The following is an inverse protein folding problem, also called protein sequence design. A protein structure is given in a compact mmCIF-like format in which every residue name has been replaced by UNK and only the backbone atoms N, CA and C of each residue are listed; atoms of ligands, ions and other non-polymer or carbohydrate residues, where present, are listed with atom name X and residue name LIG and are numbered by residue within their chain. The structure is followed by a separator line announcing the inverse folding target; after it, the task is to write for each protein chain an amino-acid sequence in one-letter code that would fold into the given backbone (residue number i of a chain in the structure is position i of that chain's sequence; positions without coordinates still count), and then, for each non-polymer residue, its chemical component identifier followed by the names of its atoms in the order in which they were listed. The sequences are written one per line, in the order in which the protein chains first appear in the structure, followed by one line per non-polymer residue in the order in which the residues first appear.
data_IF_608067080650
#
_entry.id   IF_608067080650
#
_cell.length_a   1.000
_cell.length_b   1.000
_cell.length_c   1.000
_cell.angle_alpha   90.00
_cell.angle_beta   90.00
_cell.angle_gamma   90.00
#
_symmetry.space_group_name_H-M   'P 1'
#
loop_
_entity.id
_entity.type
_entity.pdbx_description
1 polymer ?
#
# COMPACT_ATOMS: atom_id res chain seq x y z
N UNK A 1 -5.71 -0.56 -9.20
CA UNK A 1 -6.98 -1.85 -9.91
C UNK A 1 -7.14 -0.37 -11.35
N UNK A 2 -8.70 0.53 -11.07
CA UNK A 2 -8.90 1.15 -11.89
C UNK A 2 -8.15 2.59 -12.69
N UNK A 3 -7.80 3.02 -11.60
CA UNK A 3 -6.64 4.21 -11.57
C UNK A 3 -5.64 4.12 -12.24
N UNK A 4 -4.97 2.54 -12.19
CA UNK A 4 -3.85 2.18 -13.10
C UNK A 4 -4.14 1.48 -14.59
N UNK A 5 -5.30 0.91 -14.63
CA UNK A 5 -6.23 1.53 -15.98
C UNK A 5 -6.47 2.17 -16.44
N UNK A 6 -6.42 3.32 -15.86
CA UNK A 6 -6.33 4.93 -16.85
C UNK A 6 -5.05 5.11 -17.32
N UNK A 7 -3.75 4.76 -16.52
CA UNK A 7 -2.65 5.11 -16.72
C UNK A 7 -1.58 3.95 -17.75
N UNK A 8 -2.68 3.32 -18.04
CA UNK A 8 -2.08 1.93 -18.94
C UNK A 8 -2.63 2.01 -20.35
N UNK A 9 -4.41 2.76 -20.25
CA UNK A 9 -4.68 3.27 -21.38
C UNK A 9 -4.15 4.39 -22.25
N UNK A 10 -3.95 5.75 -21.11
CA UNK A 10 -2.82 6.77 -21.64
C UNK A 10 -1.80 6.56 -22.80
N UNK A 11 -1.01 5.92 -21.61
CA UNK A 11 0.39 5.05 -21.90
C UNK A 11 0.08 4.57 -23.34
N UNK A 12 -0.78 3.48 -23.66
CA UNK A 12 -1.36 3.12 -25.26
C UNK A 12 -1.43 4.17 -26.21
N UNK A 13 -2.58 5.15 -25.81
CA UNK A 13 -3.00 6.17 -26.59
C UNK A 13 -1.93 7.33 -26.80
N UNK A 14 -0.61 7.14 -25.83
CA UNK A 14 0.41 8.15 -26.52
C UNK A 14 1.43 8.01 -27.57
N UNK A 15 1.46 6.66 -27.70
CA UNK A 15 2.36 6.12 -29.70
C UNK A 15 1.87 7.22 -30.14
N UNK A 16 3.05 7.53 -31.51
CA UNK A 16 2.75 8.15 -32.29
C UNK A 16 4.40 8.21 -32.96
N UNK A 17 3.98 8.63 -34.41
CA UNK A 17 5.22 8.15 -34.92
C UNK A 17 6.71 9.13 -34.26
N UNK A 18 6.86 9.82 -33.86
CA UNK A 18 7.98 10.24 -33.03
C UNK A 18 8.40 9.36 -31.55
N UNK A 19 7.14 8.36 -31.26
CA UNK A 19 7.14 8.01 -29.84
C UNK A 19 6.80 6.10 -29.65
N UNK A 20 7.46 5.59 -30.00
CA UNK A 20 6.92 4.18 -29.87
C UNK A 20 6.29 3.65 -28.68
N UNK A 21 5.13 2.72 -29.06
CA UNK A 21 4.22 2.45 -27.39
C UNK A 21 5.31 1.81 -26.17
N UNK A 22 5.06 2.43 -25.06
CA UNK A 22 5.75 2.08 -24.40
C UNK A 22 4.91 0.98 -23.40
N UNK A 23 5.58 0.09 -23.25
CA UNK A 23 5.12 -1.13 -22.34
C UNK A 23 5.65 -1.78 -21.25
N UNK A 24 4.85 -1.88 -20.30
CA UNK A 24 5.88 -2.26 -18.92
C UNK A 24 6.06 -3.81 -18.82
N UNK A 25 7.52 -3.70 -18.87
CA UNK A 25 8.21 -4.71 -18.47
C UNK A 25 7.86 -5.47 -17.17
N UNK A 26 7.14 -6.47 -16.84
CA UNK A 26 7.21 -7.09 -15.89
C UNK A 26 7.92 -7.93 -15.30
N UNK A 27 7.79 -8.70 -14.12
CA UNK A 27 8.61 -9.62 -13.58
C UNK A 27 10.15 -9.46 -13.54
N UNK A 28 10.22 -8.39 -13.51
CA UNK A 28 12.05 -7.89 -13.39
C UNK A 28 12.48 -7.19 -12.23
N UNK A 29 13.90 -7.90 -11.92
CA UNK A 29 14.22 -7.28 -10.19
C UNK A 29 16.02 -7.19 -10.62
N UNK A 30 16.01 -5.59 -10.41
CA UNK A 30 16.83 -4.94 -10.32
C UNK A 30 18.17 -5.71 -9.32
N UNK A 31 19.08 -5.76 -9.86
CA UNK A 31 20.50 -6.34 -9.14
C UNK A 31 21.31 -6.16 -9.16
N UNK A 32 21.57 -4.59 -9.41
CA UNK A 32 23.38 -4.13 -9.39
C UNK A 32 22.83 -2.92 -10.45
N UNK A 33 23.22 -1.55 -9.59
CA UNK A 33 23.11 0.08 -9.88
C UNK A 33 24.31 0.33 -9.87
N UNK A 34 25.25 0.97 -11.20
CA UNK A 34 26.23 1.76 -11.28
C UNK A 34 26.00 3.51 -12.32
N UNK A 35 26.38 4.15 -11.04
CA UNK A 35 26.62 5.36 -12.05
C UNK A 35 27.58 6.05 -12.04
N UNK A 36 28.28 6.79 -13.48
CA UNK A 36 29.28 7.66 -14.07
C UNK A 36 29.31 8.63 -13.75
N UNK A 37 29.54 9.07 -12.49
CA UNK A 37 29.43 10.87 -12.16
C UNK A 37 30.26 11.23 -12.93
N UNK A 38 31.26 11.08 -13.49
CA UNK A 38 32.10 11.84 -14.82
C UNK A 38 31.95 12.57 -16.07
N UNK A 39 30.28 11.44 -16.56
CA UNK A 39 29.60 11.23 -17.40
C UNK A 39 28.13 12.18 -17.06
N UNK A 40 28.22 12.59 -16.26
CA UNK A 40 26.68 12.94 -15.81
C UNK A 40 26.29 14.11 -16.47
N UNK A 41 27.10 15.05 -16.73
CA UNK A 41 27.46 16.31 -17.66
C UNK A 41 26.92 16.19 -19.14
N UNK A 42 27.61 14.88 -20.05
CA UNK A 42 27.48 14.84 -21.45
C UNK A 42 26.16 13.96 -21.92
N UNK A 43 25.57 14.88 -22.20
CA UNK A 43 24.13 15.17 -23.06
C UNK A 43 23.73 13.77 -23.95
N UNK A 44 24.86 12.97 -24.51
CA UNK A 44 24.73 12.38 -25.51
C UNK A 44 25.40 11.20 -24.57
N UNK A 45 25.68 10.31 -23.32
CA UNK A 45 26.23 9.67 -22.68
C UNK A 45 24.78 8.96 -22.19
N UNK A 46 25.71 8.05 -21.12
CA UNK A 46 24.40 6.74 -20.71
C UNK A 46 25.17 6.61 -19.18
N UNK A 47 25.24 7.27 -18.51
CA UNK A 47 25.96 7.67 -16.73
C UNK A 47 25.70 5.80 -16.20
N UNK A 48 24.10 5.94 -16.70
CA UNK A 48 23.12 5.27 -15.22
C UNK A 48 23.36 3.66 -16.08
N UNK A 49 23.78 2.30 -15.36
CA UNK A 49 23.89 1.16 -15.67
C UNK A 49 23.00 -0.03 -14.88
N UNK A 50 22.06 -0.59 -15.35
CA UNK A 50 21.31 -1.12 -14.49
C UNK A 50 21.35 -2.80 -14.85
N UNK A 51 21.45 -3.58 -14.34
CA UNK A 51 21.51 -4.90 -14.45
C UNK A 51 19.80 -5.45 -13.80
N UNK A 52 19.03 -6.00 -14.73
CA UNK A 52 17.57 -6.24 -14.26
C UNK A 52 17.44 -7.81 -14.70
N UNK A 53 17.35 -8.93 -13.59
CA UNK A 53 17.48 -10.28 -13.72
C UNK A 53 15.34 -10.15 -14.12
N UNK A 54 15.11 -11.25 -14.76
CA UNK A 54 14.33 -11.53 -15.49
C UNK A 54 13.56 -12.94 -14.35
N UNK A 55 12.63 -12.83 -13.75
CA UNK A 55 12.18 -13.54 -12.82
C UNK A 55 10.62 -14.51 -13.84
N UNK A 56 10.77 -15.52 -13.57
CA UNK A 56 9.20 -16.32 -13.42
C UNK A 56 7.87 -15.99 -13.06
N UNK A 57 6.80 -16.19 -13.38
CA UNK A 57 6.00 -15.34 -13.13
C UNK A 57 5.57 -16.33 -11.46
N UNK A 58 5.84 -17.28 -11.13
CA UNK A 58 5.77 -17.93 -9.70
C UNK A 58 6.50 -17.14 -8.73
N UNK A 59 7.86 -16.63 -9.06
CA UNK A 59 8.91 -15.91 -8.58
C UNK A 59 8.51 -14.46 -8.11
N UNK A 60 7.82 -13.79 -9.25
CA UNK A 60 7.21 -12.57 -9.43
C UNK A 60 5.58 -12.23 -8.60
N UNK A 61 4.91 -13.82 -8.27
CA UNK A 61 3.82 -13.58 -7.48
C UNK A 61 3.80 -13.72 -6.00
N UNK A 62 3.72 -12.35 -5.53
CA UNK A 62 3.79 -12.09 -4.21
C UNK A 62 2.90 -13.46 -3.31
N UNK A 63 3.14 -14.02 -2.22
CA UNK A 63 2.84 -14.80 -1.07
C UNK A 63 1.55 -14.19 -0.71
N UNK A 64 0.35 -14.52 -1.72
CA UNK A 64 -1.25 -14.28 -0.28
C UNK A 64 -1.34 -15.18 1.12
N UNK A 65 -1.49 -14.84 1.76
CA UNK A 65 -1.48 -15.43 3.75
C UNK A 65 -3.12 -15.79 3.56
N UNK A 66 -4.09 -15.48 3.19
CA UNK A 66 -5.76 -15.22 2.96
C UNK A 66 -5.96 -16.21 2.12
N UNK A 67 -5.74 -17.44 1.93
CA UNK A 67 -5.57 -18.20 1.01
C UNK A 67 -6.56 -17.89 -0.49
N UNK A 68 -7.72 -17.63 0.15
CA UNK A 68 -9.13 -17.35 -0.42
C UNK A 68 -10.04 -15.85 -0.11
N UNK A 69 -8.89 -14.98 0.12
CA UNK A 69 -9.15 -13.55 0.02
C UNK A 69 -8.20 -12.38 -0.30
N UNK A 70 -8.06 -11.45 -1.01
CA UNK A 70 -7.13 -11.24 -1.31
C UNK A 70 -6.81 -9.92 -0.06
N UNK A 71 -5.22 -10.26 -0.09
CA UNK A 71 -4.91 -9.58 0.79
C UNK A 71 -3.73 -8.28 0.38
N UNK A 72 -3.19 -7.18 1.16
CA UNK A 72 -2.04 -6.49 0.48
C UNK A 72 -0.98 -6.72 1.32
N UNK A 73 -1.50 -7.63 2.86
CA UNK A 73 -0.32 -7.64 3.47
C UNK A 73 1.32 -7.88 3.67
N UNK A 74 1.30 -8.02 2.08
CA UNK A 74 2.62 -8.22 1.35
C UNK A 74 3.54 -7.15 0.98
N UNK A 75 2.60 -5.96 1.05
CA UNK A 75 3.04 -4.44 0.40
C UNK A 75 2.56 -3.29 1.91
N UNK A 76 2.00 -4.20 2.66
CA UNK A 76 1.68 -3.38 4.16
C UNK A 76 3.03 -2.63 4.73
N UNK A 77 2.91 -1.25 5.53
CA UNK A 77 4.37 -0.96 5.70
C UNK A 77 4.87 -1.69 6.74
N UNK A 78 3.75 -2.88 7.47
CA UNK A 78 4.82 -3.41 8.26
C UNK A 78 5.46 -4.64 7.94
N UNK A 79 5.03 -5.46 6.54
CA UNK A 79 5.93 -6.09 5.86
C UNK A 79 7.44 -5.56 6.10
N UNK A 80 8.27 -7.14 5.86
CA UNK A 80 9.60 -7.24 5.68
C UNK A 80 9.99 -6.96 4.33
N UNK A 81 11.17 -5.82 4.24
CA UNK A 81 11.87 -6.37 2.72
C UNK A 81 12.54 -7.64 2.40
N UNK A 82 11.39 -7.99 1.12
CA UNK A 82 11.71 -9.46 0.71
C UNK A 82 12.67 -9.51 -0.50
N UNK A 83 13.05 -8.02 -1.03
CA UNK A 83 14.00 -8.02 -1.71
C UNK A 83 15.56 -9.09 -2.21
N UNK A 84 15.59 -9.12 -1.13
CA UNK A 84 16.84 -9.87 -0.45
C UNK A 84 16.90 -11.41 -0.59
N UNK A 85 15.90 -11.81 -0.44
CA UNK A 85 15.48 -13.40 -0.79
C UNK A 85 14.48 -13.46 -1.78
N UNK A 86 14.16 -12.62 -2.81
CA UNK A 86 13.52 -12.55 -3.71
C UNK A 86 15.01 -12.43 -4.52
N UNK A 87 15.85 -11.97 -4.52
CA UNK A 87 17.28 -12.36 -5.08
C UNK A 87 17.87 -13.33 -5.07
N UNK A 88 18.07 -14.33 -3.81
CA UNK A 88 18.56 -15.60 -3.59
C UNK A 88 17.76 -16.70 -4.18
N UNK A 89 16.16 -16.27 -4.58
CA UNK A 89 15.33 -17.08 -5.12
C UNK A 89 15.76 -17.64 -6.65
N UNK A 90 15.87 -16.09 -7.24
CA UNK A 90 16.04 -16.12 -8.38
C UNK A 90 17.35 -16.28 -8.93
N UNK A 91 18.31 -16.98 -8.14
CA UNK A 91 19.57 -16.99 -8.57
C UNK A 91 19.99 -18.19 -9.93
N UNK A 92 20.63 -17.45 -11.07
CA UNK A 92 20.89 -18.25 -11.85
C UNK A 92 19.60 -17.70 -12.77
N UNK A 93 18.98 -17.26 -12.68
CA UNK A 93 17.96 -16.60 -13.86
C UNK A 93 18.76 -15.90 -15.02
N UNK A 94 18.45 -15.55 -15.88
CA UNK A 94 19.02 -14.52 -16.93
C UNK A 94 19.09 -12.54 -16.71
N UNK A 95 19.91 -12.60 -16.80
CA UNK A 95 20.55 -11.29 -16.43
C UNK A 95 20.58 -10.03 -17.75
N UNK A 96 19.92 -8.97 -17.99
CA UNK A 96 20.38 -8.40 -19.21
C UNK A 96 20.77 -6.93 -18.13
N UNK A 97 21.73 -6.08 -19.29
CA UNK A 97 22.24 -4.93 -18.80
C UNK A 97 21.69 -3.47 -19.50
N UNK A 98 20.74 -3.04 -18.86
CA UNK A 98 20.56 -1.97 -19.28
C UNK A 98 21.14 -0.13 -19.40
N UNK A 99 21.62 0.49 -20.03
CA UNK A 99 22.69 1.51 -20.03
C UNK A 99 21.23 2.64 -20.36
N UNK A 100 21.32 3.95 -19.87
CA UNK A 100 20.35 4.49 -19.58
C UNK A 100 20.55 5.97 -19.04
N UNK A 101 20.22 6.87 -19.68
CA UNK A 101 20.65 8.38 -19.60
C UNK A 101 19.95 8.81 -17.89
N UNK A 102 19.19 8.52 -17.80
CA UNK A 102 17.85 8.56 -16.14
C UNK A 102 17.76 7.48 -15.76
N UNK A 103 17.47 7.41 -14.76
CA UNK A 103 16.46 6.22 -13.62
C UNK A 103 15.89 7.00 -12.91
N UNK A 104 14.66 6.70 -12.83
CA UNK A 104 13.75 7.13 -12.05
C UNK A 104 12.93 6.11 -10.96
N UNK A 105 13.61 5.90 -9.87
CA UNK A 105 13.08 4.57 -8.79
C UNK A 105 11.42 4.99 -8.22
N UNK A 106 10.98 4.15 -9.22
CA UNK A 106 9.58 4.11 -8.58
C UNK A 106 8.72 2.92 -7.36
N UNK A 107 9.83 2.28 -6.67
CA UNK A 107 10.07 1.23 -6.61
C UNK A 107 9.36 0.75 -4.97
N UNK A 108 8.88 1.92 -4.38
CA UNK A 108 7.97 1.44 -2.84
C UNK A 108 8.91 2.16 -1.88
N UNK A 109 8.11 2.39 -0.30
CA UNK A 109 8.39 2.34 0.93
C UNK A 109 10.24 1.33 0.86
N UNK A 110 10.09 0.48 0.51
CA UNK A 110 11.41 -0.18 0.80
C UNK A 110 12.35 -0.04 -0.57
N UNK A 111 11.76 0.79 -1.29
CA UNK A 111 12.69 1.29 -2.35
C UNK A 111 14.42 0.55 -2.61
N UNK A 112 14.33 -0.45 -3.20
CA UNK A 112 15.95 -0.80 -3.68
C UNK A 112 16.86 0.27 -4.32
N UNK A 113 16.31 1.02 -5.04
CA UNK A 113 16.86 2.26 -5.75
C UNK A 113 17.26 3.22 -4.73
N UNK A 114 16.84 3.20 -3.83
CA UNK A 114 17.48 4.41 -2.85
C UNK A 114 18.23 4.05 -1.72
N UNK A 115 18.04 2.69 -1.17
CA UNK A 115 18.67 2.00 -0.41
C UNK A 115 20.38 1.80 -1.47
N UNK A 116 20.71 1.31 -2.37
CA UNK A 116 21.96 1.67 -3.39
C UNK A 116 22.52 2.36 -3.53
N UNK A 117 21.77 3.76 -3.59
CA UNK A 117 21.92 4.80 -3.62
C UNK A 117 23.07 5.65 -2.18
N UNK A 118 22.69 4.70 -1.25
CA UNK A 118 23.41 5.27 0.08
C UNK A 118 23.15 6.01 0.55
N UNK A 119 24.29 6.44 1.67
CA UNK A 119 24.02 7.75 2.17
C UNK A 119 23.30 9.04 1.56
N UNK A 120 22.36 9.75 1.93
CA UNK A 120 22.15 10.99 2.00
C UNK A 120 20.77 10.59 1.25
N UNK A 121 20.32 9.42 1.30
CA UNK A 121 19.18 9.07 0.09
C UNK A 121 18.21 8.16 1.61
N UNK A 122 18.98 7.80 2.35
CA UNK A 122 17.83 7.44 3.54
C UNK A 122 16.97 7.82 4.23
N UNK A 123 15.78 7.18 4.13
CA UNK A 123 14.21 7.84 4.36
C UNK A 123 14.32 7.86 5.93
N UNK A 124 14.26 9.67 6.61
CA UNK A 124 14.31 9.28 7.27
C UNK A 124 13.50 8.58 8.68
N UNK A 125 13.81 7.80 9.70
CA UNK A 125 12.23 7.16 10.23
C UNK A 125 12.35 8.41 11.01
N UNK A 126 11.19 9.37 10.93
CA UNK A 126 10.86 10.01 11.49
C UNK A 126 9.59 9.18 12.48
N UNK A 127 10.31 9.53 14.37
CA UNK A 127 9.06 9.75 14.69
C UNK A 127 8.03 10.62 14.60
N UNK A 128 7.84 11.12 13.83
CA UNK A 128 7.05 12.77 13.32
C UNK A 128 5.77 11.89 13.50
N UNK A 129 4.74 11.93 14.53
CA UNK A 129 3.09 12.08 14.31
C UNK A 129 3.27 13.22 13.29
N UNK A 130 2.77 12.49 12.57
CA UNK A 130 1.94 12.98 11.28
C UNK A 130 0.82 13.68 11.82
N UNK A 131 0.73 14.91 12.16
CA UNK A 131 -0.61 15.90 12.51
C UNK A 131 -1.45 15.99 11.13
N UNK A 132 -2.58 14.80 10.37
CA UNK A 132 -3.74 15.26 9.82
C UNK A 132 -5.05 15.72 10.19
N UNK A 133 -4.89 16.94 10.40
CA UNK A 133 -6.50 17.24 10.87
C UNK A 133 -6.68 17.09 12.39
N UNK A 134 -5.74 17.51 13.01
CA UNK A 134 -5.22 17.04 14.50
C UNK A 134 -5.55 15.77 15.49
N UNK A 135 -5.46 14.74 14.16
CA UNK A 135 -5.01 13.39 14.73
C UNK A 135 -3.42 12.87 14.98
N UNK A 136 -2.96 12.95 16.09
CA UNK A 136 -1.61 11.96 16.19
C UNK A 136 -1.47 10.36 15.35
N UNK A 137 -1.07 10.43 14.51
CA UNK A 137 -0.75 9.33 13.89
C UNK A 137 0.64 8.75 14.38
N UNK A 138 0.27 8.46 15.86
CA UNK A 138 1.38 7.58 16.59
C UNK A 138 1.26 6.43 15.54
N UNK A 139 2.11 5.39 15.55
CA UNK A 139 2.38 3.72 15.41
C UNK A 139 1.62 3.26 15.91
N UNK A 140 0.14 3.30 15.48
CA UNK A 140 -1.19 2.24 15.76
C UNK A 140 -1.51 1.50 14.82
N UNK A 141 -1.34 0.19 14.69
CA UNK A 141 -1.46 -0.82 13.69
C UNK A 141 -3.36 -0.74 13.21
N UNK A 142 -3.34 -0.60 12.08
CA UNK A 142 -4.64 -0.60 11.68
C UNK A 142 -4.62 -1.29 11.02
N UNK A 143 -6.23 -2.17 10.94
CA UNK A 143 -6.84 -3.24 10.19
C UNK A 143 -7.49 -2.36 9.10
N UNK A 144 -7.67 -2.75 7.82
CA UNK A 144 -8.45 -2.27 6.84
C UNK A 144 -9.25 -3.71 6.75
N UNK A 145 -10.52 -3.05 5.79
CA UNK A 145 -11.65 -4.04 5.49
C UNK A 145 -12.67 -3.48 4.48
N UNK A 146 -12.61 -4.02 2.90
CA UNK A 146 -13.11 -3.25 2.11
C UNK A 146 -14.69 -4.12 1.89
N UNK A 147 -15.39 -3.72 2.38
CA UNK A 147 -16.92 -4.28 2.43
C UNK A 147 -17.67 -4.41 2.06
N UNK A 148 -18.99 -5.42 2.03
CA UNK A 148 -20.43 -4.30 1.43
C UNK A 148 -20.93 -4.20 2.74
N UNK A 149 -21.50 -3.56 4.11
CA UNK A 149 -21.50 -3.50 5.42
C UNK A 149 -23.42 -3.35 5.10
N UNK A 150 -23.57 -4.18 6.19
CA UNK A 150 -25.02 -4.62 6.37
C UNK A 150 -25.30 -4.04 7.75
N UNK A 151 -25.52 -2.52 8.22
CA UNK A 151 -25.57 -1.87 9.20
C UNK A 151 -26.82 -1.09 9.77
N UNK A 152 -27.15 -1.26 11.17
CA UNK A 152 -27.99 -0.21 11.57
C UNK A 152 -27.05 1.37 12.16
N UNK A 153 -26.16 1.41 11.83
CA UNK A 153 -25.24 2.64 11.84
C UNK A 153 -25.99 3.93 11.16
N UNK A 154 -26.41 4.91 11.71
CA UNK A 154 -27.01 5.76 11.30
C UNK A 154 -26.81 6.15 9.71
N UNK A 155 -27.89 5.96 8.93
CA UNK A 155 -27.68 6.48 7.45
C UNK A 155 -27.96 7.95 7.73
N UNK A 156 -28.46 8.39 8.71
CA UNK A 156 -28.98 9.54 8.91
C UNK A 156 -29.49 9.49 10.47
N UNK A 157 -28.76 10.45 10.66
CA UNK A 157 -29.26 11.57 12.06
C UNK A 157 -29.83 12.95 11.74
N UNK A 158 -30.43 12.89 11.06
CA UNK A 158 -31.62 14.25 11.35
C UNK A 158 -32.02 14.24 12.60
N UNK A 159 -32.16 14.80 13.56
CA UNK A 159 -32.74 15.62 14.46
C UNK A 159 -31.66 16.61 15.30
N UNK A 160 -31.35 17.40 14.88
CA UNK A 160 -30.86 19.05 15.44
C UNK A 160 -29.30 19.77 15.38
N UNK A 161 -28.74 19.64 14.42
CA UNK A 161 -27.76 20.28 14.11
C UNK A 161 -26.66 20.69 15.09
N UNK A 162 -25.37 19.88 14.35
CA UNK A 162 -24.66 20.22 13.06
C UNK A 162 -25.65 20.13 11.53
N UNK A 163 -26.20 20.86 11.09
CA UNK A 163 -26.57 20.85 9.68
C UNK A 163 -25.66 20.07 8.67
N UNK A 164 -24.14 20.10 8.75
CA UNK A 164 -23.42 19.94 7.70
C UNK A 164 -22.92 18.50 7.40
N UNK A 165 -23.19 17.36 8.07
CA UNK A 165 -23.28 15.99 7.62
C UNK A 165 -23.08 15.02 8.87
N UNK A 166 -24.34 14.24 8.88
CA UNK A 166 -24.43 13.14 10.10
C UNK A 166 -23.69 12.10 9.75
N UNK A 167 -22.72 11.22 10.72
CA UNK A 167 -22.32 10.18 10.35
C UNK A 167 -23.08 9.19 10.10
N UNK A 168 -22.35 9.02 9.14
CA UNK A 168 -23.18 7.77 7.61
C UNK A 168 -22.41 6.68 7.49
N UNK A 169 -22.34 5.14 7.29
CA UNK A 169 -21.79 4.42 7.06
C UNK A 169 -21.59 4.52 5.40
N UNK A 170 -22.61 5.68 4.69
CA UNK A 170 -22.25 5.79 3.16
C UNK A 170 -21.91 7.47 3.31
N UNK A 171 -21.28 8.03 4.27
CA UNK A 171 -20.41 9.09 4.36
C UNK A 171 -18.88 9.12 5.21
N UNK A 172 -17.99 9.72 4.47
CA UNK A 172 -16.65 9.69 4.71
C UNK A 172 -16.97 10.12 6.81
N UNK A 173 -16.64 8.92 7.59
CA UNK A 173 -17.05 9.81 8.86
C UNK A 173 -16.21 8.70 9.64
N UNK A 174 -15.25 9.47 10.89
CA UNK A 174 -14.66 9.17 12.20
C UNK A 174 -15.69 8.63 12.76
N UNK A 175 -15.29 7.62 13.78
CA UNK A 175 -16.02 7.19 14.80
C UNK A 175 -14.39 7.18 15.90
N UNK A 176 -15.05 7.55 17.34
CA UNK A 176 -14.61 7.45 18.49
C UNK A 176 -14.83 6.38 19.76
N UNK A 177 -14.84 5.46 19.85
CA UNK A 177 -15.53 4.81 20.87
C UNK A 177 -14.70 5.25 22.34
N UNK A 178 -15.09 5.39 23.60
CA UNK A 178 -14.36 5.74 24.53
C UNK A 178 -13.61 4.37 25.06
N UNK A 179 -13.78 3.45 24.41
CA UNK A 179 -12.58 2.71 25.02
C UNK A 179 -12.54 1.34 24.00
N UNK A 180 -13.16 1.46 23.06
CA UNK A 180 -12.57 0.28 21.79
C UNK A 180 -11.78 0.83 20.76
N UNK A 181 -11.36 2.18 20.71
CA UNK A 181 -10.79 2.95 19.71
C UNK A 181 -10.83 3.49 18.40
N UNK A 182 -10.79 3.89 17.83
CA UNK A 182 -11.14 4.76 16.36
C UNK A 182 -11.11 4.06 15.24
N UNK A 183 -12.20 4.49 14.34
CA UNK A 183 -12.61 3.56 13.19
C UNK A 183 -12.80 5.41 12.24
N UNK A 184 -12.34 4.48 11.17
CA UNK A 184 -12.63 5.53 9.94
C UNK A 184 -13.01 5.07 8.62
N UNK A 185 -14.28 5.32 8.14
CA UNK A 185 -15.42 4.92 7.36
C UNK A 185 -14.72 6.10 6.06
N UNK A 186 -14.86 4.80 4.85
CA UNK A 186 -14.45 5.65 3.46
C UNK A 186 -15.65 4.89 2.45
N UNK A 187 -16.63 5.98 2.57
CA UNK A 187 -17.42 4.79 0.98
C UNK A 187 -17.11 4.83 0.04
N UNK A 188 -16.90 3.85 -0.74
CA UNK A 188 -16.46 3.70 -2.43
C UNK A 188 -17.50 3.11 -2.78
N UNK A 189 -17.09 3.16 -4.35
CA UNK A 189 -17.91 2.78 -5.17
C UNK A 189 -19.20 1.31 -5.31
N UNK A 190 -19.75 0.79 -6.15
CA UNK A 190 -20.29 -0.25 -5.94
C UNK A 190 -20.92 -0.37 -5.19
N UNK A 191 -21.15 0.21 -3.92
CA UNK A 191 -21.73 0.06 -2.15
C UNK A 191 -20.73 -0.79 -1.15
N UNK A 192 -19.25 -0.57 -1.85
CA UNK A 192 -18.39 -0.71 -0.98
C UNK A 192 -18.14 0.47 0.14
N UNK A 193 -17.26 -0.13 1.09
CA UNK A 193 -16.91 0.78 2.07
C UNK A 193 -15.72 0.18 2.68
N UNK A 194 -14.52 1.19 2.70
CA UNK A 194 -13.22 0.70 3.24
C UNK A 194 -13.40 1.07 4.91
N UNK A 195 -13.21 0.18 5.98
CA UNK A 195 -13.05 0.55 7.16
C UNK A 195 -11.34 0.73 7.79
N UNK A 196 -10.94 1.45 7.96
CA UNK A 196 -10.22 1.72 9.00
C UNK A 196 -9.92 1.19 10.16
N UNK A 197 -9.37 0.69 11.20
CA UNK A 197 -9.54 0.18 12.18
C UNK A 197 -8.72 0.18 13.45
N UNK A 198 -8.11 0.90 14.11
CA UNK A 198 -7.37 0.39 15.06
C UNK A 198 -7.50 -0.41 15.89
N UNK A 199 -6.44 -1.01 15.82
CA UNK A 199 -6.22 -2.46 16.87
C UNK A 199 -5.46 -1.66 17.95
N UNK A 200 -5.99 -2.02 18.79
CA UNK A 200 -5.53 -1.40 20.36
C UNK A 200 -4.07 -2.97 21.04
N UNK A 201 -3.81 -3.79 20.74
CA UNK A 201 -3.28 -5.42 20.62
C UNK A 201 -2.41 -5.86 20.47
N UNK A 202 -2.15 -5.34 19.02
CA UNK A 202 -0.62 -5.74 18.44
C UNK A 202 0.62 -5.33 18.61
N UNK A 203 0.77 -4.02 19.79
CA UNK A 203 2.22 -3.84 19.97
C UNK A 203 2.74 -4.45 21.66
N UNK A 204 3.10 -5.63 21.54
CA UNK A 204 3.78 -6.46 22.00
C UNK A 204 5.40 -5.16 22.18
N UNK A 205 5.71 -5.23 23.30
CA UNK A 205 6.75 -4.46 23.85
C UNK A 205 8.13 -4.92 23.12
N UNK A 206 8.48 -5.46 21.72
CA UNK A 206 9.48 -5.61 21.12
C UNK A 206 9.40 -5.62 19.77
N UNK A 207 8.38 -4.18 19.33
CA UNK A 207 8.76 -3.30 17.64
C UNK A 207 8.41 -4.18 16.70
N UNK A 208 7.95 -5.52 16.70
CA UNK A 208 7.10 -6.18 15.79
C UNK A 208 5.98 -7.02 16.29
N UNK A 209 4.72 -6.52 15.33
CA UNK A 209 3.54 -6.91 15.44
C UNK A 209 3.94 -8.54 14.99
N UNK A 210 3.53 -9.15 15.58
CA UNK A 210 3.54 -10.87 15.09
C UNK A 210 1.86 -10.30 13.97
N UNK A 211 2.16 -10.33 12.94
CA UNK A 211 1.37 -9.90 11.70
C UNK A 211 0.11 -11.19 11.88
N UNK A 212 0.90 -12.14 12.27
CA UNK A 212 0.13 -13.40 12.20
C UNK A 212 -1.16 -13.79 13.19
N UNK A 213 -1.42 -12.65 13.78
CA UNK A 213 -2.27 -12.70 14.72
C UNK A 213 -3.11 -11.79 14.35
N UNK A 214 -3.22 -11.01 13.51
CA UNK A 214 -4.35 -10.16 12.44
C UNK A 214 -4.67 -10.42 11.28
N UNK A 215 -5.94 -11.19 11.43
CA UNK A 215 -6.64 -11.62 11.08
C UNK A 215 -7.81 -11.06 10.79
N UNK A 216 -8.95 -10.97 9.04
CA UNK A 216 -10.05 -10.37 9.35
C UNK A 216 -11.21 -10.79 9.77
N UNK A 217 -10.92 -11.43 10.94
CA UNK A 217 -12.47 -11.46 11.95
C UNK A 217 -11.71 -11.12 13.22
N UNK A 218 -10.87 -10.77 13.40
CA UNK A 218 -9.60 -9.83 14.09
C UNK A 218 -10.57 -8.50 14.37
N UNK A 219 -10.57 -8.02 13.01
CA UNK A 219 -10.38 -6.91 12.53
C UNK A 219 -11.61 -6.46 12.83
N UNK A 220 -12.51 -7.05 12.05
CA UNK A 220 -14.03 -7.10 12.23
C UNK A 220 -15.04 -7.00 13.27
N UNK A 221 -14.36 -8.09 14.31
CA UNK A 221 -14.83 -7.87 15.95
C UNK A 221 -14.34 -6.62 16.75
N UNK A 222 -13.20 -5.66 15.92
CA UNK A 222 -12.63 -4.84 16.98
C UNK A 222 -13.65 -3.86 16.15
N UNK A 223 -14.04 -3.70 14.97
CA UNK A 223 -15.31 -2.85 13.93
C UNK A 223 -16.57 -2.92 15.08
N UNK A 224 -16.49 -4.03 15.00
CA UNK A 224 -18.15 -4.03 15.82
C UNK A 224 -17.65 -3.53 17.45
N UNK A 225 -17.38 -3.67 18.18
CA UNK A 225 -17.03 -3.08 19.45
C UNK A 225 -16.51 -1.80 19.17
N UNK A 226 -16.20 -0.74 18.41
CA UNK A 226 -16.37 0.57 18.14
C UNK A 226 -17.38 0.90 18.15
N UNK A 227 -17.95 0.54 16.86
CA UNK A 227 -19.23 0.94 16.63
C UNK A 227 -20.44 0.40 17.52
N UNK A 228 -20.46 -0.06 18.06
CA UNK A 228 -21.29 -0.32 19.77
C UNK A 228 -22.20 0.88 20.04
N UNK A 229 -23.62 0.94 20.25
CA UNK A 229 -24.43 -0.43 20.12
C UNK A 229 -25.08 -0.74 18.64
N UNK A 230 -24.39 0.14 17.98
CA UNK A 230 -25.12 0.02 16.49
C UNK A 230 -24.30 -1.43 16.18
N UNK A 231 -25.59 -2.34 14.84
CA UNK A 231 -24.77 -3.94 15.14
C UNK A 231 -24.45 -3.41 13.65
N UNK A 232 -23.17 -4.38 13.20
CA UNK A 232 -22.45 -4.52 11.56
C UNK A 232 -22.21 -5.93 11.70
N UNK A 233 -22.77 -5.93 10.07
CA UNK A 233 -22.54 -7.09 9.56
C UNK A 233 -21.42 -7.37 8.00
N UNK A 234 -21.23 -7.75 7.40
CA UNK A 234 -21.00 -7.94 5.64
C UNK A 234 -21.95 -9.00 4.98
N UNK A 235 -22.09 -8.45 3.66
CA UNK A 235 -22.85 -9.39 3.25
C UNK A 235 -21.15 -10.04 2.07
N UNK A 236 -20.68 -9.16 1.67
CA UNK A 236 -19.07 -9.43 1.37
C UNK A 236 -17.56 -8.81 1.91
N UNK A 237 -16.78 -9.64 1.52
CA UNK A 237 -15.24 -8.59 1.59
C UNK A 237 -14.70 -8.73 0.16
N UNK A 238 -13.91 -7.47 0.31
CA UNK A 238 -13.11 -8.02 -1.27
C UNK A 238 -11.41 -8.04 -1.00
N UNK A 239 -11.12 -7.19 0.41
CA UNK A 239 -10.02 -7.05 0.39
C UNK A 239 -9.82 -6.95 1.72
#
# INVERSE_FOLDING_TARGET
GRVEAFFLDAIRASESPAHSTILIDRCTLPTSLHVDEHLAEDDDAHPVEVTLRRLSEREATPAQRLGNLSDGMHRGNLASDDAGAALERSAGQVEETVRAKYLVGCDGAHSWVRKTLGEGYEMPVKDAALFINGLMLISVTRGVLDIIPITDFPADVQRDADPARPADIRNRCMVHSADAGTLMVIPRENRLVTLYIQLKEVSAGTGRDDRSTITPDLIFKTARKILSPFSIKYHYIDW
#
